data_IF_496325860925
#
_entry.id   IF_496325860925
#
_cell.length_a   1.000
_cell.length_b   1.000
_cell.length_c   1.000
_cell.angle_alpha   90.00
_cell.angle_beta   90.00
_cell.angle_gamma   90.00
#
_symmetry.space_group_name_H-M   'P 1'
#
loop_
_entity.id
_entity.type
_entity.pdbx_description
1 polymer ?
#
# COMPACT_ATOMS: atom_id res chain seq x y z
N UNK A 1 -1.25 -29.59 27.23
CA UNK A 1 -2.02 -28.27 27.40
C UNK A 1 -0.49 -27.08 27.21
N UNK A 2 -0.93 -26.99 25.47
CA UNK A 2 0.39 -26.01 25.52
C UNK A 2 -0.12 -24.56 25.58
N UNK A 3 0.41 -23.58 26.15
CA UNK A 3 0.19 -22.01 26.91
C UNK A 3 0.14 -21.60 25.44
N UNK A 4 -0.64 -21.32 24.60
CA UNK A 4 -0.94 -20.11 23.68
C UNK A 4 -0.46 -19.06 23.88
N UNK A 5 0.51 -18.61 23.93
CA UNK A 5 1.47 -17.24 24.51
C UNK A 5 0.56 -16.13 23.65
N UNK A 6 0.00 -15.32 24.93
CA UNK A 6 -1.13 -14.36 24.52
C UNK A 6 -0.19 -13.33 23.59
N UNK A 7 1.08 -13.56 23.27
CA UNK A 7 2.16 -12.99 22.58
C UNK A 7 2.19 -13.48 20.85
N UNK A 8 1.75 -14.45 21.04
CA UNK A 8 1.55 -15.73 19.92
C UNK A 8 0.08 -15.22 19.14
N UNK A 9 -0.71 -15.32 19.57
CA UNK A 9 -2.48 -14.71 19.77
C UNK A 9 -2.64 -13.22 19.06
N UNK A 10 -1.94 -12.33 19.86
CA UNK A 10 -1.53 -10.99 18.74
C UNK A 10 -1.17 -10.88 17.63
N UNK A 11 0.22 -11.47 17.68
CA UNK A 11 0.89 -11.59 16.42
C UNK A 11 0.62 -12.07 15.21
N UNK A 12 -0.39 -13.19 15.22
CA UNK A 12 -1.29 -14.03 14.19
C UNK A 12 -2.19 -13.22 13.90
N UNK A 13 -2.98 -12.41 14.82
CA UNK A 13 -4.44 -11.23 14.68
C UNK A 13 -4.08 -9.95 13.98
N UNK A 14 -2.60 -9.51 14.21
CA UNK A 14 -2.25 -8.75 13.58
C UNK A 14 -1.69 -8.87 11.84
N UNK A 15 -1.32 -10.31 11.72
CA UNK A 15 -0.71 -10.79 10.39
C UNK A 15 -2.35 -10.79 9.47
N UNK A 16 -3.27 -11.53 10.15
CA UNK A 16 -4.28 -11.63 9.45
C UNK A 16 -5.14 -10.87 9.20
N UNK A 17 -4.94 -9.58 9.86
CA UNK A 17 -5.44 -8.10 9.89
C UNK A 17 -4.70 -7.29 8.39
N UNK A 18 -3.94 -7.88 8.23
CA UNK A 18 -2.65 -6.71 7.52
C UNK A 18 -2.63 -7.56 6.43
N UNK A 19 -2.54 -9.14 6.17
CA UNK A 19 -2.81 -9.79 4.92
C UNK A 19 -4.40 -9.45 4.17
N UNK A 20 -5.58 -9.46 5.39
CA UNK A 20 -6.88 -9.15 4.78
C UNK A 20 -6.83 -7.63 3.95
N UNK A 21 -6.34 -6.44 4.68
CA UNK A 21 -5.63 -5.27 4.41
C UNK A 21 -4.99 -5.12 3.13
N UNK A 22 -4.13 -5.59 2.42
CA UNK A 22 -3.38 -5.65 1.54
C UNK A 22 -4.05 -6.54 0.35
N UNK A 23 -4.71 -7.70 0.40
CA UNK A 23 -5.33 -8.51 -0.15
C UNK A 23 -6.59 -8.02 -0.78
N UNK A 24 -7.31 -7.05 0.03
CA UNK A 24 -8.89 -6.11 -0.12
C UNK A 24 -8.22 -5.79 -1.10
N UNK A 25 -7.44 -4.84 -0.27
CA UNK A 25 -7.01 -3.57 -1.75
C UNK A 25 -6.23 -3.89 -3.05
N UNK A 26 -5.87 -4.81 -2.88
CA UNK A 26 -5.26 -5.32 -4.50
C UNK A 26 -6.41 -5.45 -5.00
N UNK A 27 -6.94 -6.59 -4.43
CA UNK A 27 -8.34 -7.48 -5.22
C UNK A 27 -9.33 -6.42 -5.66
N UNK A 28 -9.55 -4.84 -4.99
CA UNK A 28 -10.60 -3.91 -5.02
C UNK A 28 -11.60 -4.95 -4.20
N UNK A 29 -12.21 -5.86 -3.67
CA UNK A 29 -12.41 -6.72 -2.97
C UNK A 29 -13.67 -5.45 -1.68
N UNK A 30 -14.89 -5.84 -2.35
CA UNK A 30 -15.80 -5.43 -1.49
C UNK A 30 -15.75 -5.72 0.00
N UNK A 31 -16.18 -4.74 0.90
CA UNK A 31 -16.09 -4.32 2.38
C UNK A 31 -16.63 -6.00 3.11
N UNK A 32 -17.64 -5.78 2.47
CA UNK A 32 -18.89 -6.99 2.92
C UNK A 32 -18.23 -8.75 2.93
N UNK A 33 -17.02 -8.93 2.18
CA UNK A 33 -16.67 -10.27 1.64
C UNK A 33 -15.07 -10.14 2.48
N UNK A 34 -14.59 -8.87 3.33
CA UNK A 34 -13.17 -9.01 3.79
C UNK A 34 -13.21 -9.67 5.23
N UNK A 35 -14.27 -9.83 6.07
CA UNK A 35 -14.80 -10.55 7.26
C UNK A 35 -14.97 -12.02 6.74
N UNK A 36 -15.23 -12.35 5.62
CA UNK A 36 -15.33 -14.20 5.04
C UNK A 36 -13.74 -14.19 5.05
N UNK A 37 -12.62 -13.48 3.94
CA UNK A 37 -12.06 -13.72 3.81
C UNK A 37 -10.73 -13.74 5.27
N UNK A 38 -11.22 -12.78 6.32
CA UNK A 38 -10.23 -12.82 7.01
C UNK A 38 -10.31 -14.34 8.09
N UNK A 39 -11.94 -14.75 7.75
CA UNK A 39 -12.05 -16.28 8.60
C UNK A 39 -11.47 -16.97 7.78
N UNK A 40 -11.73 -16.93 6.70
CA UNK A 40 -10.72 -18.16 5.83
C UNK A 40 -9.44 -18.58 5.98
N UNK A 41 -8.92 -17.26 6.00
CA UNK A 41 -7.34 -16.83 6.50
C UNK A 41 -6.85 -17.34 7.63
N UNK A 42 -7.65 -16.92 8.74
CA UNK A 42 -7.61 -17.38 9.93
C UNK A 42 -7.32 -19.16 10.43
N UNK A 43 -8.41 -19.78 9.75
CA UNK A 43 -8.69 -20.96 9.80
C UNK A 43 -7.05 -21.42 8.64
N UNK A 44 -6.73 -21.08 8.09
CA UNK A 44 -5.82 -21.77 7.14
C UNK A 44 -4.58 -21.59 7.81
N UNK A 45 -4.35 -20.74 8.65
CA UNK A 45 -3.34 -20.62 9.69
C UNK A 45 -3.39 -21.15 10.48
N UNK A 46 -4.49 -21.49 11.48
CA UNK A 46 -4.44 -22.25 12.56
C UNK A 46 -4.40 -24.02 12.59
N UNK A 47 -4.47 -24.41 11.17
CA UNK A 47 -4.35 -25.48 10.26
C UNK A 47 -2.74 -26.00 9.81
N UNK A 48 -2.17 -24.50 10.07
CA UNK A 48 -0.32 -25.09 9.79
C UNK A 48 -0.22 -25.49 11.06
N UNK A 49 0.92 -26.76 10.77
CA UNK A 49 1.67 -27.33 12.32
C UNK A 49 2.57 -26.56 12.70
N UNK A 50 2.88 -26.29 13.92
CA UNK A 50 3.43 -25.61 14.73
C UNK A 50 4.92 -25.49 14.26
N UNK A 51 5.27 -26.51 13.81
CA UNK A 51 7.25 -26.62 13.16
C UNK A 51 7.23 -25.78 12.42
N UNK A 52 6.02 -25.50 11.58
CA UNK A 52 6.49 -24.25 10.06
C UNK A 52 5.73 -23.52 10.24
N UNK A 53 5.30 -23.31 11.76
CA UNK A 53 4.28 -21.82 11.78
C UNK A 53 5.10 -20.60 11.78
N UNK A 54 6.26 -20.71 12.96
CA UNK A 54 7.08 -19.56 13.40
C UNK A 54 7.65 -18.93 11.86
N UNK A 55 8.37 -19.76 11.02
CA UNK A 55 9.34 -19.52 9.95
C UNK A 55 8.25 -18.83 8.79
N UNK A 56 6.73 -19.54 8.81
CA UNK A 56 5.96 -18.98 8.10
C UNK A 56 5.15 -17.65 8.08
N UNK A 57 5.16 -17.15 9.89
CA UNK A 57 4.61 -16.22 10.45
C UNK A 57 5.72 -15.26 9.80
N UNK A 58 6.98 -15.77 10.13
CA UNK A 58 7.91 -14.68 10.45
C UNK A 58 7.67 -14.37 8.32
N UNK A 59 8.63 -15.10 7.56
CA UNK A 59 7.84 -14.89 6.32
C UNK A 59 6.97 -13.57 5.47
N UNK A 60 5.81 -13.94 5.91
CA UNK A 60 4.47 -13.11 5.84
C UNK A 60 4.92 -11.98 6.44
N UNK A 61 5.66 -11.80 7.74
CA UNK A 61 5.77 -10.17 8.34
C UNK A 61 6.67 -9.95 7.15
N UNK A 62 7.69 -10.34 6.88
CA UNK A 62 9.13 -10.00 5.88
C UNK A 62 8.28 -9.60 4.39
N UNK A 63 7.28 -10.02 4.13
CA UNK A 63 6.51 -9.92 2.41
C UNK A 63 5.51 -8.68 2.71
N UNK A 64 4.34 -8.66 3.71
CA UNK A 64 3.68 -7.60 4.04
C UNK A 64 4.73 -6.38 4.50
N UNK A 65 5.98 -6.88 5.13
CA UNK A 65 6.24 -5.42 5.24
C UNK A 65 6.78 -4.59 3.82
N UNK A 66 7.81 -5.47 3.57
CA UNK A 66 8.59 -5.27 1.82
C UNK A 66 7.04 -4.81 1.30
N UNK A 67 5.78 -5.20 1.16
CA UNK A 67 4.54 -4.56 0.28
C UNK A 67 4.16 -3.42 0.67
N UNK A 68 4.25 -3.55 2.22
CA UNK A 68 4.03 -2.16 2.34
C UNK A 68 5.05 -1.09 2.64
N UNK A 69 6.32 -1.15 2.19
CA UNK A 69 7.05 -0.22 2.19
C UNK A 69 6.97 0.02 0.40
N UNK A 70 7.07 -0.89 -0.45
CA UNK A 70 7.14 -0.60 -1.51
C UNK A 70 5.46 0.10 -2.39
N UNK A 71 4.59 -0.64 -1.83
CA UNK A 71 3.15 0.25 -2.08
C UNK A 71 2.93 1.93 -1.11
N UNK A 72 3.93 2.15 -0.26
CA UNK A 72 4.65 3.54 0.44
C UNK A 72 5.25 4.60 -0.47
N UNK A 73 6.06 4.12 -1.24
CA UNK A 73 7.02 4.87 -2.10
C UNK A 73 6.78 5.18 -3.50
N UNK A 74 6.18 3.98 -3.80
CA UNK A 74 5.71 4.13 -5.11
C UNK A 74 4.63 5.21 -5.71
N UNK A 75 3.61 5.39 -4.80
CA UNK A 75 2.72 6.61 -5.41
C UNK A 75 3.53 8.01 -5.18
N UNK A 76 4.30 8.28 -4.47
CA UNK A 76 5.02 9.46 -4.32
C UNK A 76 5.57 9.82 -5.23
N UNK A 77 6.67 9.04 -6.26
CA UNK A 77 7.20 9.49 -7.15
C UNK A 77 6.05 10.27 -8.47
N UNK A 78 5.09 9.22 -8.49
CA UNK A 78 4.12 9.41 -9.28
C UNK A 78 3.51 10.92 -9.15
N UNK A 79 3.37 11.25 -8.19
CA UNK A 79 2.41 12.70 -7.62
C UNK A 79 3.39 13.66 -7.67
N UNK A 80 4.85 13.61 -7.81
CA UNK A 80 5.75 14.59 -7.90
C UNK A 80 5.82 15.09 -9.48
N UNK A 81 6.20 13.97 -9.95
CA UNK A 81 6.40 13.94 -11.71
C UNK A 81 5.04 14.50 -12.48
N UNK A 82 3.75 14.59 -11.69
CA UNK A 82 2.65 15.07 -11.68
C UNK A 82 2.75 16.31 -11.52
N UNK A 83 2.96 16.59 -10.79
CA UNK A 83 3.13 18.47 -9.84
C UNK A 83 4.13 19.32 -10.84
N UNK A 84 5.55 18.09 -10.73
CA UNK A 84 6.50 19.03 -11.89
C UNK A 84 5.70 19.41 -13.08
N UNK A 85 4.97 18.49 -13.98
CA UNK A 85 4.82 18.50 -15.19
C UNK A 85 3.67 19.83 -15.00
N UNK A 86 2.86 19.83 -14.51
CA UNK A 86 1.74 20.78 -14.13
C UNK A 86 2.68 22.47 -14.07
N UNK A 87 3.08 22.28 -12.92
CA UNK A 87 4.36 23.36 -12.97
C UNK A 87 5.14 24.22 -14.25
N UNK A 88 5.97 22.75 -14.84
CA UNK A 88 6.41 23.26 -16.17
C UNK A 88 5.40 24.08 -17.30
N UNK A 89 4.04 23.17 -17.28
CA UNK A 89 3.08 23.86 -18.26
C UNK A 89 2.88 25.49 -17.89
N UNK A 90 2.73 25.62 -16.56
CA UNK A 90 1.82 26.77 -16.17
C UNK A 90 3.35 27.61 -16.24
N UNK A 91 4.28 27.58 -16.53
CA UNK A 91 5.53 28.66 -16.30
C UNK A 91 5.86 28.91 -17.65
N UNK A 92 5.25 27.78 -18.78
CA UNK A 92 5.45 27.85 -20.56
C UNK A 92 4.22 29.02 -20.72
N UNK A 93 3.03 28.66 -20.15
CA UNK A 93 1.86 29.39 -20.57
C UNK A 93 2.32 30.87 -20.41
N UNK A 94 2.99 31.31 -19.34
CA UNK A 94 3.25 32.56 -18.45
C UNK A 94 4.26 33.00 -19.30
N UNK A 95 5.33 32.35 -20.21
CA UNK A 95 6.72 32.74 -20.68
C UNK A 95 5.55 33.15 -22.06
N UNK A 96 4.75 32.19 -22.36
CA UNK A 96 4.03 32.25 -24.18
C UNK A 96 3.38 33.93 -24.22
N UNK A 97 2.50 34.04 -23.05
CA UNK A 97 2.02 35.57 -22.85
C UNK A 97 3.04 36.68 -22.35
N UNK A 98 4.00 36.93 -21.52
CA UNK A 98 4.43 37.10 -21.52
C UNK A 98 5.60 37.97 -23.25
N UNK A 99 6.02 37.06 -23.98
CA UNK A 99 6.35 37.41 -25.00
C UNK A 99 5.42 37.90 -26.54
N UNK A 100 4.33 37.66 -25.90
CA UNK A 100 3.10 37.64 -26.85
C UNK A 100 2.67 39.89 -26.70
N UNK A 101 2.81 40.13 -25.33
CA UNK A 101 3.31 41.21 -24.85
C UNK A 101 4.11 41.94 -25.25
N UNK A 102 5.17 41.66 -25.17
CA UNK A 102 6.25 42.19 -25.88
C UNK A 102 6.42 42.27 -27.10
N UNK A 103 6.38 41.58 -28.07
CA UNK A 103 5.70 41.55 -29.42
C UNK A 103 4.68 42.26 -29.99
N UNK A 104 3.73 43.13 -29.11
CA UNK A 104 2.78 43.72 -29.21
C UNK A 104 2.44 45.22 -28.89
N UNK A 105 4.09 45.23 -28.33
CA UNK A 105 4.32 47.20 -28.01
C UNK A 105 4.44 48.08 -28.97
N UNK A 106 3.68 48.57 -29.91
CA UNK A 106 3.69 49.58 -31.17
C UNK A 106 4.94 50.80 -29.99
N UNK A 107 6.23 51.15 -30.89
CA UNK A 107 6.59 52.48 -30.76
C UNK A 107 5.31 53.22 -31.06
#
# INVERSE_FOLDING_TARGET
>A
MDQVSMLDIATVSAVVAALVTVIGNIFSIDSRYRALMAIGIACVLWFMPREWGEQFLMALIIGLTASGVYSQVKPRDNQDELMRMRIKEELRREQEEQNRKQDHTPY
#
